data_IF_768175348307
#
_entry.id   IF_768175348307
#
_cell.length_a   1.000
_cell.length_b   1.000
_cell.length_c   1.000
_cell.angle_alpha   90.00
_cell.angle_beta   90.00
_cell.angle_gamma   90.00
#
_symmetry.space_group_name_H-M   'P 1'
#
loop_
_entity.id
_entity.type
_entity.pdbx_description
1 polymer ?
#
# COMPACT_ATOMS: atom_id res chain seq x y z
N UNK A 1 12.41 14.27 -5.67
CA UNK A 1 12.17 13.09 -4.88
C UNK A 1 11.59 14.27 -3.32
N UNK A 2 10.80 13.92 -2.66
CA UNK A 2 9.78 14.50 -1.63
C UNK A 2 9.59 13.12 -0.50
N UNK A 3 9.58 14.08 0.96
CA UNK A 3 9.34 12.83 1.64
C UNK A 3 8.68 13.31 2.70
N UNK A 4 7.36 12.62 3.25
CA UNK A 4 6.41 13.42 4.00
C UNK A 4 5.87 12.21 4.65
N UNK A 5 5.32 12.40 6.18
CA UNK A 5 4.38 11.99 6.61
C UNK A 5 3.22 11.85 6.15
N UNK A 6 2.34 10.60 6.26
CA UNK A 6 0.74 10.24 5.46
C UNK A 6 0.15 9.58 6.81
N UNK A 7 0.53 9.67 7.98
CA UNK A 7 0.04 9.67 9.22
C UNK A 7 -0.09 10.88 10.17
N UNK A 8 -1.20 10.83 10.46
CA UNK A 8 -1.52 12.21 11.64
C UNK A 8 -0.22 12.21 13.04
N UNK A 9 0.13 10.75 13.61
CA UNK A 9 1.26 11.02 14.04
C UNK A 9 2.46 10.94 13.18
N UNK A 10 3.66 12.09 13.33
CA UNK A 10 4.97 12.98 12.93
C UNK A 10 5.94 13.01 13.29
N UNK A 11 6.19 11.26 14.38
CA UNK A 11 7.00 11.87 15.56
C UNK A 11 8.19 10.44 15.30
N UNK A 12 9.55 10.66 15.15
CA UNK A 12 10.54 9.38 15.18
C UNK A 12 10.48 8.53 16.27
N UNK A 13 10.04 8.45 17.28
CA UNK A 13 9.51 7.42 18.18
C UNK A 13 8.12 6.77 18.49
N UNK A 14 7.42 7.42 17.54
CA UNK A 14 6.19 6.35 17.80
C UNK A 14 6.05 5.55 16.53
N UNK A 15 5.60 4.42 16.61
CA UNK A 15 5.35 3.14 16.17
C UNK A 15 4.54 3.38 15.00
N UNK A 16 3.70 4.67 15.10
CA UNK A 16 2.08 4.75 14.03
C UNK A 16 2.85 5.83 13.31
N UNK A 17 3.92 6.22 13.28
CA UNK A 17 4.31 7.39 12.43
C UNK A 17 5.03 7.10 10.56
N UNK A 18 4.21 7.64 9.70
CA UNK A 18 4.40 6.57 8.30
C UNK A 18 5.38 7.57 7.58
N UNK A 19 6.37 7.53 7.35
CA UNK A 19 6.84 8.70 6.26
C UNK A 19 6.94 7.76 5.17
N UNK A 20 6.72 8.64 3.98
CA UNK A 20 6.02 8.27 2.56
C UNK A 20 7.61 8.44 1.47
N UNK A 21 7.68 8.05 1.20
CA UNK A 21 9.33 8.66 -0.09
C UNK A 21 8.55 8.50 -1.30
N UNK A 22 8.29 9.88 -1.68
CA UNK A 22 7.94 10.39 -3.41
C UNK A 22 8.77 10.74 -4.19
N UNK A 23 8.57 10.27 -5.26
CA UNK A 23 9.85 11.07 -6.55
C UNK A 23 8.77 10.39 -7.91
N UNK A 24 8.89 11.85 -8.60
CA UNK A 24 8.36 12.54 -9.81
C UNK A 24 9.78 11.99 -10.49
N UNK A 25 9.53 10.99 -11.62
CA UNK A 25 10.42 10.82 -12.73
C UNK A 25 9.64 11.00 -14.20
N UNK A 26 10.44 10.90 -15.15
CA UNK A 26 10.05 11.07 -16.79
C UNK A 26 10.08 9.57 -17.58
N UNK A 27 8.82 9.32 -17.57
CA UNK A 27 9.24 7.87 -19.17
C UNK A 27 8.40 8.44 -20.58
N UNK A 28 9.18 8.13 -21.59
CA UNK A 28 8.53 8.25 -22.40
C UNK A 28 7.68 10.10 -22.84
N UNK A 29 8.42 10.84 -21.89
CA UNK A 29 7.84 12.21 -21.78
C UNK A 29 6.52 12.86 -21.23
N UNK A 30 6.41 11.35 -20.27
CA UNK A 30 5.48 11.74 -19.21
C UNK A 30 5.79 11.68 -18.01
N UNK A 31 5.42 12.39 -16.94
CA UNK A 31 5.78 12.52 -15.43
C UNK A 31 4.92 11.50 -14.90
N UNK A 32 5.28 10.45 -14.06
CA UNK A 32 4.72 9.52 -13.41
C UNK A 32 5.35 9.57 -11.41
N UNK A 33 4.53 10.15 -10.96
CA UNK A 33 4.90 9.96 -9.45
C UNK A 33 4.51 8.58 -8.41
N UNK A 34 6.00 8.49 -8.62
CA UNK A 34 5.84 6.97 -7.21
C UNK A 34 5.96 7.18 -5.99
N UNK A 35 5.04 6.35 -5.25
CA UNK A 35 5.66 6.25 -3.56
C UNK A 35 5.82 5.42 -3.24
N UNK A 36 6.82 4.95 -2.56
CA UNK A 36 7.20 3.74 -1.52
C UNK A 36 6.30 4.45 0.15
N UNK A 37 5.58 3.14 -0.17
CA UNK A 37 4.34 3.14 0.84
C UNK A 37 4.96 1.93 2.25
N UNK A 38 4.49 1.94 3.47
CA UNK A 38 4.23 1.56 4.61
C UNK A 38 3.13 1.54 5.44
N UNK A 39 2.33 1.20 5.35
CA UNK A 39 0.91 2.02 6.10
C UNK A 39 0.42 0.94 7.38
N UNK A 40 -0.12 1.86 8.76
CA UNK A 40 -0.74 1.54 9.45
C UNK A 40 -1.26 -0.14 9.01
N UNK A 41 -1.86 -0.86 9.91
CA UNK A 41 -2.91 -1.93 9.88
C UNK A 41 -4.46 -1.23 9.82
N UNK A 42 -5.02 -1.68 9.57
CA UNK A 42 -6.70 -1.22 9.34
C UNK A 42 -7.39 -1.23 10.25
N UNK A 43 -7.21 -2.10 10.96
CA UNK A 43 -7.75 -1.51 12.81
C UNK A 43 -6.61 -0.97 13.71
N UNK A 44 -5.38 -0.25 13.23
CA UNK A 44 -4.29 0.38 14.33
C UNK A 44 -5.02 1.52 15.25
N UNK A 45 -5.21 0.99 16.66
CA UNK A 45 -5.35 1.97 17.61
C UNK A 45 -4.73 3.12 17.34
N UNK A 46 -5.32 4.63 16.93
CA UNK A 46 -4.48 5.82 17.16
C UNK A 46 -4.34 6.26 15.61
N UNK A 47 -4.59 5.54 14.56
CA UNK A 47 -4.78 6.21 13.32
C UNK A 47 -5.40 5.55 12.52
N UNK A 48 -5.92 6.34 11.19
CA UNK A 48 -6.93 5.93 10.48
C UNK A 48 -6.50 5.31 9.06
N UNK A 49 -5.90 4.14 8.91
CA UNK A 49 -5.46 3.67 7.31
C UNK A 49 -5.87 4.18 6.44
N UNK A 50 -7.13 4.19 5.99
CA UNK A 50 -7.73 5.45 4.83
C UNK A 50 -7.63 6.64 4.46
N UNK A 51 -7.28 7.26 5.48
CA UNK A 51 -7.04 8.46 5.90
C UNK A 51 -5.68 9.08 5.33
N UNK A 52 -4.55 7.94 6.21
CA UNK A 52 -3.22 8.03 5.68
C UNK A 52 -2.95 7.57 4.11
N UNK A 53 -4.11 6.61 3.62
CA UNK A 53 -3.78 6.39 2.05
C UNK A 53 -3.83 7.91 1.23
N UNK A 54 -5.24 8.30 1.62
CA UNK A 54 -5.79 9.08 0.86
C UNK A 54 -4.90 10.30 0.94
N UNK A 55 -4.34 10.41 2.16
CA UNK A 55 -3.21 11.76 2.32
C UNK A 55 -1.59 11.65 0.95
N UNK A 56 -1.60 10.66 0.95
CA UNK A 56 -0.92 10.01 -0.13
C UNK A 56 -1.58 10.34 -2.07
N UNK A 57 -2.55 9.73 -1.61
CA UNK A 57 -3.47 10.19 -3.70
C UNK A 57 -3.92 11.84 -3.30
N UNK A 58 -3.69 12.15 -2.65
CA UNK A 58 -4.20 14.03 -2.42
C UNK A 58 -2.86 14.97 -2.28
N UNK A 59 -1.41 13.95 -2.00
CA UNK A 59 -0.46 14.65 -2.03
C UNK A 59 0.20 15.83 -2.70
N UNK A 60 -0.23 15.65 -4.12
CA UNK A 60 -0.13 16.44 -5.13
C UNK A 60 -1.39 16.86 -6.40
N UNK A 61 -1.44 17.99 -6.62
CA UNK A 61 -2.64 18.58 -7.47
C UNK A 61 -2.36 17.82 -8.82
N UNK A 62 -0.89 17.24 -8.87
CA UNK A 62 -0.88 17.33 -10.63
C UNK A 62 -1.90 15.89 -10.85
N UNK A 63 -2.06 15.87 -12.56
CA UNK A 63 -2.44 15.04 -13.22
C UNK A 63 -1.80 14.15 -13.62
N UNK A 64 -0.78 14.24 -13.16
CA UNK A 64 0.67 12.93 -13.73
C UNK A 64 -0.27 11.24 -13.28
N UNK A 65 -0.03 10.28 -13.58
CA UNK A 65 0.17 8.98 -13.40
C UNK A 65 0.67 8.88 -12.17
N UNK A 66 -0.12 8.73 -10.91
CA UNK A 66 0.39 8.31 -9.66
C UNK A 66 0.81 6.89 -9.40
N UNK A 67 2.03 6.28 -8.44
CA UNK A 67 2.19 4.76 -8.44
C UNK A 67 2.09 4.43 -7.01
N UNK A 68 1.40 3.88 -6.71
CA UNK A 68 1.63 3.73 -5.14
C UNK A 68 1.92 2.09 -4.78
N UNK A 69 3.37 2.05 -4.08
CA UNK A 69 4.10 0.71 -3.81
C UNK A 69 4.44 0.36 -2.69
N UNK A 70 3.82 -1.00 -2.04
CA UNK A 70 5.07 -1.28 -0.96
C UNK A 70 3.84 -1.79 0.12
N UNK A 71 4.18 -2.12 0.92
CA UNK A 71 3.25 -2.76 1.97
C UNK A 71 1.89 -1.97 2.64
N UNK A 72 0.81 -2.42 2.43
CA UNK A 72 -0.39 -1.61 2.75
C UNK A 72 -0.75 -2.27 4.21
N UNK A 73 -0.54 -3.48 4.66
CA UNK A 73 -0.72 -4.38 6.47
C UNK A 73 -2.13 -4.30 6.15
N UNK A 74 -2.67 -4.81 4.63
CA UNK A 74 -4.50 -5.17 4.34
C UNK A 74 -3.99 -6.56 3.68
N UNK A 75 -5.00 -7.39 3.85
CA UNK A 75 -4.87 -8.69 3.55
C UNK A 75 -5.69 -9.12 2.53
N UNK A 76 -5.85 -8.80 1.09
CA UNK A 76 -6.86 -9.16 0.53
C UNK A 76 -7.74 -10.51 0.21
N UNK A 77 -6.89 -11.41 0.59
CA UNK A 77 -7.50 -12.87 1.25
C UNK A 77 -8.47 -13.09 2.01
N UNK A 78 -7.83 -12.74 3.33
CA UNK A 78 -8.69 -13.05 4.57
C UNK A 78 -9.35 -12.03 4.58
N UNK A 79 -9.38 -10.10 4.46
CA UNK A 79 -10.07 -9.35 4.69
C UNK A 79 -10.50 -8.73 3.46
N UNK A 80 -11.22 -8.82 2.72
CA UNK A 80 -11.66 -8.26 1.26
C UNK A 80 -12.48 -6.96 1.57
N UNK A 81 -13.30 -6.26 2.49
CA UNK A 81 -13.23 -5.51 2.91
C UNK A 81 -12.78 -4.34 3.22
N UNK A 82 -11.45 -4.91 4.05
CA UNK A 82 -10.64 -3.51 4.08
C UNK A 82 -9.95 -3.41 2.70
N UNK A 83 -10.08 -4.17 1.68
CA UNK A 83 -9.02 -4.61 0.72
C UNK A 83 -10.15 -3.84 -0.45
N UNK A 84 -11.21 -3.36 -0.08
CA UNK A 84 -12.38 -3.06 -1.07
C UNK A 84 -12.08 -1.68 -0.53
N UNK A 85 -11.98 -1.26 1.00
CA UNK A 85 -12.13 0.56 1.18
C UNK A 85 -10.98 1.06 0.52
N UNK A 86 -9.61 0.56 0.47
CA UNK A 86 -8.44 1.11 -0.01
C UNK A 86 -8.89 1.76 -1.61
N UNK A 87 -9.23 0.39 -2.35
CA UNK A 87 -9.48 0.84 -4.06
C UNK A 87 -10.49 2.19 -4.13
N UNK A 88 -11.14 1.93 -3.17
CA UNK A 88 -12.57 2.81 -3.38
C UNK A 88 -11.57 4.28 -3.02
N UNK A 89 -10.76 5.01 -2.77
CA UNK A 89 -10.06 5.74 -2.93
C UNK A 89 -9.39 5.94 -4.06
N UNK A 90 -10.16 5.03 -5.50
CA UNK A 90 -9.54 5.55 -6.98
C UNK A 90 -8.38 5.11 -7.07
N UNK A 91 -7.98 3.93 -6.45
CA UNK A 91 -6.76 3.42 -6.77
C UNK A 91 -7.15 1.71 -7.50
N UNK A 92 -6.33 1.00 -8.69
CA UNK A 92 -6.54 0.23 -9.13
C UNK A 92 -5.08 -0.60 -8.99
N UNK A 93 -5.78 -1.93 -8.45
CA UNK A 93 -4.68 -2.97 -8.40
C UNK A 93 -4.05 -3.46 -9.61
N UNK A 94 -2.80 -3.29 -9.49
CA UNK A 94 -1.86 -3.71 -11.00
C UNK A 94 -2.11 -5.71 -11.20
N UNK A 95 -1.51 -6.03 -9.79
CA UNK A 95 -2.09 -7.84 -10.18
C UNK A 95 -3.72 -8.32 -10.50
N UNK A 96 -4.29 -7.26 -10.16
CA UNK A 96 -5.83 -7.84 -10.60
C UNK A 96 -6.02 -7.41 -11.98
N UNK A 97 -5.06 -5.65 -12.96
CA UNK A 97 -5.01 -5.51 -14.03
C UNK A 97 -4.22 -6.70 -14.79
N UNK A 98 -3.52 -6.91 -14.50
CA UNK A 98 -2.74 -8.24 -14.99
C UNK A 98 -3.35 -9.37 -15.72
N UNK A 99 -2.46 -9.15 -17.31
CA UNK A 99 -3.07 -10.24 -17.93
C UNK A 99 -2.40 -11.51 -17.42
N UNK A 100 -1.16 -12.10 -17.24
CA UNK A 100 -0.90 -13.00 -16.25
C UNK A 100 -0.67 -12.92 -14.72
N UNK A 101 -0.81 -13.87 -14.08
CA UNK A 101 -0.67 -13.41 -12.76
C UNK A 101 0.37 -14.87 -11.99
N UNK A 102 0.79 -14.62 -10.89
CA UNK A 102 0.65 -16.21 -9.97
C UNK A 102 -0.33 -15.86 -9.08
N UNK A 103 0.16 -16.75 -7.87
CA UNK A 103 -0.99 -16.38 -6.92
C UNK A 103 -1.11 -15.28 -6.14
N UNK A 104 -0.24 -14.65 -6.52
CA UNK A 104 -0.05 -13.05 -5.73
C UNK A 104 -0.07 -13.04 -4.09
N UNK A 105 0.96 -14.38 -3.70
CA UNK A 105 1.28 -14.54 -1.82
C UNK A 105 2.27 -13.49 -1.97
N UNK A 106 2.70 -12.86 -1.47
CA UNK A 106 3.65 -11.77 -0.73
C UNK A 106 4.02 -12.34 0.85
N UNK A 107 3.27 -12.57 1.59
CA UNK A 107 3.80 -13.55 2.75
C UNK A 107 3.40 -15.15 2.88
N UNK A 108 4.10 -15.78 3.24
CA UNK A 108 3.80 -17.43 3.41
C UNK A 108 4.67 -17.49 5.21
N UNK A 109 3.45 -18.04 6.42
CA UNK A 109 3.96 -18.55 7.31
C UNK A 109 3.48 -19.66 7.14
N UNK A 110 4.59 -20.54 7.05
CA UNK A 110 4.59 -22.22 6.88
C UNK A 110 5.01 -22.29 8.36
N UNK A 111 4.04 -23.53 9.09
CA UNK A 111 4.72 -23.80 10.50
C UNK A 111 5.67 -25.20 9.70
N UNK A 112 6.67 -25.20 9.90
CA UNK A 112 7.50 -26.59 9.78
C UNK A 112 6.96 -27.25 10.95
N UNK A 113 6.56 -28.72 10.10
CA UNK A 113 5.90 -30.31 10.54
C UNK A 113 4.43 -30.08 9.93
N UNK A 114 3.81 -29.00 9.83
CA UNK A 114 2.60 -29.01 9.51
C UNK A 114 1.89 -28.51 7.84
N UNK A 115 2.28 -29.49 7.21
CA UNK A 115 2.02 -29.52 5.39
C UNK A 115 0.66 -29.29 5.34
N UNK A 116 0.22 -28.25 4.73
CA UNK A 116 -1.06 -27.57 4.56
C UNK A 116 -1.31 -27.05 5.50
N UNK A 117 -0.84 -26.09 6.33
CA UNK A 117 -1.60 -25.05 7.30
C UNK A 117 -0.66 -23.80 6.68
N UNK A 118 -0.87 -23.12 5.43
CA UNK A 118 -0.08 -22.02 5.17
C UNK A 118 -1.14 -20.57 5.80
N UNK A 119 -0.31 -19.92 6.56
CA UNK A 119 -1.29 -18.75 6.65
C UNK A 119 -0.66 -17.72 5.56
N UNK A 120 -0.96 -18.67 4.20
CA UNK A 120 -0.83 -17.29 2.74
C UNK A 120 -1.73 -15.51 2.97
N UNK A 121 -0.60 -14.87 2.94
CA UNK A 121 -1.55 -13.53 2.62
C UNK A 121 -1.28 -12.51 1.46
N UNK A 122 -1.98 -11.47 1.03
CA UNK A 122 -1.20 -10.85 0.36
C UNK A 122 -1.11 -9.24 0.65
N UNK A 123 -0.38 -8.64 1.43
CA UNK A 123 0.10 -7.47 1.88
C UNK A 123 0.51 -6.61 1.30
N UNK A 124 1.75 -6.82 0.40
CA UNK A 124 2.25 -5.68 -0.09
C UNK A 124 1.19 -5.40 -1.91
N UNK A 125 1.30 -4.08 -2.15
CA UNK A 125 0.25 -3.64 -3.79
C UNK A 125 1.49 -3.21 -4.12
N UNK A 126 1.03 -3.21 -5.53
CA UNK A 126 1.70 -1.75 -6.43
C UNK A 126 -0.03 -0.78 -7.23
N UNK A 127 -0.32 -0.23 -6.68
CA UNK A 127 -1.76 0.44 -6.75
C UNK A 127 -1.71 1.86 -7.99
#
# INVERSE_FOLDING_TARGET
>A
MDAFYCSQHQRLDSILSRKILGLTVEYQGQLVDCYSCHINLPNCAGENQLDNIRNIVERSQSRNLKILMGDFNTDAISDPNAYQKIKSLGLLDTFEMAEQKDSGITVEKAIDGWKGHSEEKRLDYIF
#
